data_IF_658727194403
#
_entry.id   IF_658727194403
#
_cell.length_a   1.000
_cell.length_b   1.000
_cell.length_c   1.000
_cell.angle_alpha   90.00
_cell.angle_beta   90.00
_cell.angle_gamma   90.00
#
_symmetry.space_group_name_H-M   'P 1'
#
loop_
_entity.id
_entity.type
_entity.pdbx_description
1 polymer ?
#
# COMPACT_ATOMS: atom_id res chain seq x y z
N UNK A 1 -53.64 -12.18 25.95
CA UNK A 1 -52.45 -12.25 26.18
C UNK A 1 -51.29 -12.16 24.96
N UNK A 2 -51.03 -11.25 24.62
CA UNK A 2 -50.38 -11.17 23.40
C UNK A 2 -48.63 -10.54 24.09
N UNK A 3 -47.73 -11.91 23.75
CA UNK A 3 -46.64 -12.00 24.33
C UNK A 3 -45.55 -10.86 22.98
N UNK A 4 -45.10 -9.61 23.48
CA UNK A 4 -44.41 -8.80 22.19
C UNK A 4 -42.98 -9.05 22.16
N UNK A 5 -42.49 -9.36 21.37
CA UNK A 5 -41.00 -10.18 21.34
C UNK A 5 -40.44 -9.08 20.93
N UNK A 6 -39.17 -8.14 21.57
CA UNK A 6 -38.07 -6.94 21.48
C UNK A 6 -37.18 -8.09 20.56
N UNK A 7 -37.25 -7.97 19.03
CA UNK A 7 -36.17 -8.25 18.51
C UNK A 7 -35.14 -7.33 18.87
N UNK A 8 -33.93 -7.49 19.52
CA UNK A 8 -32.80 -6.67 19.39
C UNK A 8 -31.97 -6.65 18.24
N UNK A 9 -32.46 -5.98 17.35
CA UNK A 9 -31.07 -5.72 16.14
C UNK A 9 -29.83 -5.28 16.75
N UNK A 10 -29.31 -6.24 16.54
CA UNK A 10 -27.60 -6.05 16.83
C UNK A 10 -27.05 -5.52 15.94
N UNK A 11 -26.63 -4.34 15.57
CA UNK A 11 -25.97 -3.95 14.76
C UNK A 11 -24.91 -4.23 14.32
N UNK A 12 -24.80 -4.70 12.82
CA UNK A 12 -23.55 -5.75 12.46
C UNK A 12 -22.54 -4.49 12.11
N UNK A 13 -21.79 -4.27 12.99
CA UNK A 13 -20.45 -3.29 12.95
C UNK A 13 -19.75 -3.97 11.24
N UNK A 14 -20.20 -3.32 10.39
CA UNK A 14 -19.46 -3.60 9.22
C UNK A 14 -17.59 -3.73 9.71
N UNK A 15 -16.50 -4.40 9.69
CA UNK A 15 -15.95 -4.61 10.12
C UNK A 15 -14.72 -4.02 8.98
N UNK A 16 -13.90 -3.11 8.90
CA UNK A 16 -12.74 -2.85 8.32
C UNK A 16 -11.49 -3.21 8.66
N UNK A 17 -10.32 -3.66 7.64
CA UNK A 17 -9.23 -4.31 8.50
C UNK A 17 -7.86 -3.98 7.47
N UNK A 18 -6.74 -3.52 7.60
CA UNK A 18 -5.88 -3.07 7.72
C UNK A 18 -4.54 -4.02 8.45
N UNK A 19 -4.09 -4.59 7.90
CA UNK A 19 -2.61 -5.77 8.92
C UNK A 19 -1.26 -5.34 8.57
N UNK A 20 -0.75 -4.73 8.87
CA UNK A 20 0.74 -4.54 8.88
C UNK A 20 1.91 -5.89 9.23
N UNK A 21 2.65 -6.63 8.15
CA UNK A 21 2.67 -8.18 8.35
C UNK A 21 4.31 -8.11 8.42
N UNK A 22 5.47 -7.01 7.99
CA UNK A 22 6.42 -6.43 7.71
C UNK A 22 6.68 -5.38 7.76
N UNK A 23 7.27 -4.41 8.79
CA UNK A 23 7.48 -5.38 10.00
C UNK A 23 6.49 -5.80 10.89
N UNK A 24 6.67 -6.75 12.00
CA UNK A 24 5.51 -7.30 12.79
C UNK A 24 4.46 -6.03 13.02
N UNK A 25 3.16 -6.15 13.19
CA UNK A 25 2.61 -4.90 14.00
C UNK A 25 2.47 -5.32 15.00
N UNK A 26 2.37 -4.31 16.10
CA UNK A 26 1.86 -4.45 17.21
C UNK A 26 0.84 -5.55 17.78
N UNK A 27 0.54 -6.49 18.92
CA UNK A 27 0.19 -7.32 19.18
C UNK A 27 0.21 -8.88 18.30
N UNK A 28 1.50 -9.01 17.76
CA UNK A 28 1.89 -10.54 16.65
C UNK A 28 1.47 -10.21 15.75
N UNK A 29 1.37 -11.71 15.03
CA UNK A 29 1.64 -11.76 13.45
C UNK A 29 -0.14 -11.78 13.52
N UNK A 30 -0.47 -11.28 12.71
CA UNK A 30 -2.31 -10.98 12.72
C UNK A 30 -2.68 -12.61 11.89
N UNK A 31 -4.33 -12.53 11.64
CA UNK A 31 -4.88 -13.58 10.82
C UNK A 31 -4.90 -13.04 9.59
N UNK A 32 -4.19 -13.46 8.71
CA UNK A 32 -3.87 -13.34 7.03
C UNK A 32 -4.47 -13.60 5.90
N UNK A 33 -5.80 -15.16 6.71
CA UNK A 33 -6.80 -15.86 5.84
C UNK A 33 -8.08 -15.79 5.80
N UNK A 34 -8.35 -15.13 6.89
CA UNK A 34 -10.68 -14.58 7.35
C UNK A 34 -10.03 -13.09 7.04
N UNK A 35 -10.76 -12.82 6.09
CA UNK A 35 -11.60 -11.51 5.59
C UNK A 35 -12.38 -10.77 7.12
N UNK A 36 -11.83 -10.40 7.38
CA UNK A 36 -12.07 -9.08 8.70
C UNK A 36 -11.28 -9.96 9.80
N UNK A 37 -10.41 -9.97 10.03
CA UNK A 37 -10.12 -10.23 11.22
C UNK A 37 -9.72 -9.40 12.19
N UNK A 38 -9.95 -9.54 13.41
CA UNK A 38 -9.89 -8.73 14.48
C UNK A 38 -8.83 -7.99 14.55
N UNK A 39 -7.74 -8.66 14.28
CA UNK A 39 -6.45 -8.22 14.58
C UNK A 39 -6.01 -7.23 13.55
N UNK A 40 -6.77 -7.36 12.88
CA UNK A 40 -6.46 -6.10 11.71
C UNK A 40 -7.89 -5.23 11.38
N UNK A 41 -8.73 -4.69 12.86
CA UNK A 41 -9.95 -3.99 13.27
C UNK A 41 -9.11 -3.00 13.99
N UNK A 42 -8.29 -1.78 13.42
CA UNK A 42 -8.17 -1.20 14.69
C UNK A 42 -8.29 0.36 14.46
N UNK A 43 -9.42 1.20 14.93
CA UNK A 43 -9.35 2.44 14.27
C UNK A 43 -9.31 3.95 15.52
N UNK A 44 -8.24 3.60 16.49
CA UNK A 44 -7.90 4.05 17.45
C UNK A 44 -6.83 5.11 16.83
N UNK A 45 -6.36 6.04 16.56
CA UNK A 45 -5.43 6.57 16.40
C UNK A 45 -3.62 6.70 17.70
N UNK A 46 -2.94 6.78 17.32
CA UNK A 46 -2.31 6.32 16.20
C UNK A 46 -1.87 4.79 15.45
N UNK A 47 -2.22 4.27 16.58
CA UNK A 47 -1.40 2.33 17.15
C UNK A 47 -2.66 2.07 16.94
N UNK A 48 -4.23 2.06 16.56
CA UNK A 48 -5.34 1.03 16.63
C UNK A 48 -5.69 1.41 18.48
N UNK A 49 -4.63 1.43 19.44
CA UNK A 49 -5.43 1.36 20.97
C UNK A 49 -4.44 0.49 21.19
N UNK A 50 -3.25 -0.33 20.19
CA UNK A 50 -2.07 -1.19 21.18
C UNK A 50 -1.13 -0.03 21.03
N UNK A 51 -1.04 -0.36 23.07
CA UNK A 51 0.55 0.19 23.46
C UNK A 51 1.94 -0.06 22.79
N UNK A 52 2.58 0.23 22.77
CA UNK A 52 4.20 -0.52 22.01
C UNK A 52 4.62 -1.11 22.70
N UNK A 53 5.14 -2.13 22.38
CA UNK A 53 5.96 -3.50 22.58
C UNK A 53 7.24 -2.94 23.34
N UNK A 54 7.92 -3.52 24.61
CA UNK A 54 9.11 -2.86 25.33
C UNK A 54 10.30 -3.30 24.37
N UNK A 55 11.11 -3.33 24.82
CA UNK A 55 12.29 -3.00 23.97
C UNK A 55 12.72 -4.53 23.24
N UNK A 56 12.31 -5.49 23.59
CA UNK A 56 12.61 -7.57 23.10
C UNK A 56 11.41 -7.19 21.52
N UNK A 57 10.59 -5.78 21.35
CA UNK A 57 9.58 -6.15 20.08
C UNK A 57 10.35 -5.34 19.00
N UNK A 58 11.65 -4.54 18.66
CA UNK A 58 11.71 -3.46 18.22
C UNK A 58 12.50 -4.26 17.19
N UNK A 59 11.97 -3.99 15.76
CA UNK A 59 12.91 -4.55 15.17
C UNK A 59 13.92 -3.40 14.79
N UNK A 60 15.05 -3.58 14.60
CA UNK A 60 16.25 -3.41 14.28
C UNK A 60 16.54 -3.29 12.71
N UNK A 61 16.94 -1.86 12.53
CA UNK A 61 17.21 -1.18 11.36
C UNK A 61 18.36 -0.67 10.86
N UNK A 62 18.91 -0.13 10.00
CA UNK A 62 20.40 0.40 10.08
C UNK A 62 20.36 1.42 9.01
N UNK A 63 20.49 2.69 9.16
CA UNK A 63 20.03 3.79 8.17
C UNK A 63 20.23 3.47 6.87
N UNK A 64 20.14 3.73 5.63
CA UNK A 64 20.27 3.69 4.77
C UNK A 64 19.49 2.37 3.83
N UNK A 65 19.79 1.33 4.95
CA UNK A 65 19.36 0.20 4.64
C UNK A 65 17.89 0.25 3.46
N UNK A 66 18.20 -1.10 2.57
CA UNK A 66 16.64 -0.91 1.87
C UNK A 66 16.34 -2.22 2.66
N UNK A 67 14.36 -2.41 2.79
CA UNK A 67 13.75 -3.29 3.46
C UNK A 67 12.65 -3.18 2.72
N UNK A 68 11.94 -4.31 2.57
CA UNK A 68 10.47 -4.49 2.01
C UNK A 68 9.31 -3.98 3.07
N UNK A 69 8.06 -3.35 3.16
CA UNK A 69 7.43 -3.38 3.67
C UNK A 69 6.12 -3.81 3.25
N UNK A 70 5.37 -4.89 4.53
CA UNK A 70 4.44 -5.48 3.42
C UNK A 70 2.89 -5.50 4.39
N UNK A 71 2.22 -5.15 4.00
CA UNK A 71 1.07 -4.83 4.37
C UNK A 71 -0.44 -5.77 3.64
N UNK A 72 -1.42 -5.62 4.46
CA UNK A 72 -3.06 -6.72 4.02
C UNK A 72 -3.77 -5.54 4.10
N UNK A 73 -4.55 -5.26 2.95
CA UNK A 73 -6.10 -4.87 2.95
C UNK A 73 -6.58 -6.17 3.18
N UNK A 74 -7.06 -6.33 4.55
CA UNK A 74 -7.77 -7.31 4.82
C UNK A 74 -9.68 -7.42 4.69
N UNK A 75 -9.76 -6.19 4.40
CA UNK A 75 -11.36 -5.92 4.25
C UNK A 75 -11.49 -4.57 3.52
N UNK A 76 -12.16 -4.48 2.16
CA UNK A 76 -12.22 -3.12 1.51
C UNK A 76 -13.69 -2.52 1.58
N UNK A 77 -13.21 -1.24 2.10
CA UNK A 77 -14.51 -0.13 2.66
C UNK A 77 -14.62 0.81 1.10
N UNK A 78 -13.97 0.21 0.27
CA UNK A 78 -14.07 1.33 -1.14
C UNK A 78 -15.49 1.66 -1.72
N UNK A 79 -15.89 2.68 -1.12
CA UNK A 79 -17.31 2.90 -1.80
C UNK A 79 -17.11 3.72 -3.15
N UNK A 80 -18.25 3.94 -3.98
CA UNK A 80 -18.08 4.88 -5.57
C UNK A 80 -18.65 6.33 -4.94
N UNK A 81 -17.31 6.83 -5.56
CA UNK A 81 -17.89 8.29 -4.92
C UNK A 81 -16.64 8.99 -3.69
N UNK A 82 -16.51 8.09 -3.39
CA UNK A 82 -15.75 8.68 -2.03
C UNK A 82 -14.44 7.28 -1.39
N UNK A 83 -13.17 7.40 -2.69
CA UNK A 83 -12.16 6.61 -2.90
C UNK A 83 -11.36 7.00 -2.15
N UNK A 84 -11.01 5.97 -0.95
CA UNK A 84 -9.48 5.72 0.34
C UNK A 84 -8.48 5.74 0.05
N UNK A 85 -7.89 5.52 0.53
CA UNK A 85 -6.31 5.04 0.43
C UNK A 85 -5.36 4.54 1.74
N UNK A 86 -4.43 4.05 1.34
CA UNK A 86 -3.49 3.14 2.54
C UNK A 86 -2.40 3.94 2.33
N UNK A 87 -1.88 4.36 3.43
CA UNK A 87 -0.19 4.83 3.55
C UNK A 87 0.67 4.24 4.43
N UNK A 88 1.76 4.04 4.60
CA UNK A 88 3.12 3.91 5.28
C UNK A 88 4.28 4.56 5.74
N UNK A 89 3.77 5.28 6.96
CA UNK A 89 4.59 6.29 7.55
C UNK A 89 5.18 6.46 8.96
N UNK A 90 6.29 6.67 8.73
CA UNK A 90 6.95 6.99 10.58
C UNK A 90 7.26 8.04 10.99
N UNK A 91 7.41 7.90 12.30
CA UNK A 91 8.03 9.01 13.41
C UNK A 91 8.52 8.38 14.20
N UNK A 92 9.34 9.28 15.10
CA UNK A 92 9.59 8.76 16.60
C UNK A 92 8.59 8.57 17.09
N UNK A 93 9.29 8.12 18.44
CA UNK A 93 7.54 7.37 19.15
C UNK A 93 7.28 8.51 19.82
N UNK A 94 6.29 8.95 20.50
CA UNK A 94 5.24 9.91 20.86
C UNK A 94 5.07 11.13 20.32
N UNK A 95 5.53 11.09 18.41
CA UNK A 95 5.29 11.88 18.03
C UNK A 95 4.34 12.50 16.92
N UNK A 96 3.82 13.27 16.82
CA UNK A 96 2.86 13.35 15.53
C UNK A 96 3.69 14.12 13.99
N UNK A 97 4.18 14.13 14.03
CA UNK A 97 5.59 14.17 12.93
C UNK A 97 5.66 13.38 11.91
N UNK A 98 4.47 12.98 10.96
CA UNK A 98 4.51 11.18 10.33
C UNK A 98 5.47 11.61 8.53
N UNK A 99 6.37 10.91 8.30
CA UNK A 99 6.90 10.86 7.24
C UNK A 99 5.92 9.94 6.26
N UNK A 100 6.13 10.18 5.41
CA UNK A 100 5.18 9.25 4.15
C UNK A 100 6.72 8.08 3.78
N UNK A 101 5.93 6.88 3.75
CA UNK A 101 7.69 6.22 3.37
C UNK A 101 6.85 5.69 1.89
N UNK A 102 5.14 5.35 1.97
CA UNK A 102 4.66 4.44 1.24
C UNK A 102 2.88 4.87 0.82
N UNK A 103 2.72 5.21 -0.33
CA UNK A 103 1.21 5.48 -0.22
C UNK A 103 0.38 4.16 -1.57
N UNK A 104 -0.40 3.71 -1.33
CA UNK A 104 -1.50 2.81 -2.22
C UNK A 104 -2.46 3.66 -2.36
N UNK A 105 -3.26 3.78 -3.64
CA UNK A 105 -4.94 3.87 -3.70
C UNK A 105 -5.81 2.91 -3.03
N UNK A 106 -6.56 3.03 -2.25
CA UNK A 106 -8.06 1.90 -2.96
C UNK A 106 -8.46 2.00 -3.71
N UNK A 107 -8.88 1.15 -4.03
CA UNK A 107 -9.43 0.40 -5.21
C UNK A 107 -10.85 -0.31 -4.97
N UNK A 108 -11.48 0.34 -6.50
CA UNK A 108 -12.80 -0.45 -6.35
C UNK A 108 -12.89 -2.05 -6.59
N UNK A 109 -13.08 -2.71 -5.80
CA UNK A 109 -13.47 -4.34 -5.86
C UNK A 109 -14.56 -4.47 -5.48
N UNK A 110 -15.53 -5.29 -6.68
CA UNK A 110 -17.13 -5.47 -5.72
C UNK A 110 -17.02 -6.21 -4.62
N UNK A 111 -16.47 -6.73 -4.25
CA UNK A 111 -16.52 -7.82 -3.15
C UNK A 111 -15.54 -7.16 -1.88
N UNK A 112 -15.92 -7.15 -0.59
CA UNK A 112 -15.78 -6.55 0.54
C UNK A 112 -14.19 -7.39 1.40
N UNK A 113 -14.99 -8.38 1.01
CA UNK A 113 -13.94 -9.87 1.62
C UNK A 113 -12.71 -9.84 1.07
N UNK A 114 -12.27 -8.61 0.02
CA UNK A 114 -11.11 -8.88 -1.08
C UNK A 114 -9.90 -8.76 -0.04
N UNK A 115 -9.28 -9.95 0.17
CA UNK A 115 -7.87 -9.74 0.81
C UNK A 115 -6.68 -9.39 -0.69
N UNK A 116 -5.91 -8.23 -0.27
CA UNK A 116 -4.94 -7.84 -1.04
C UNK A 116 -3.67 -7.80 -0.11
N UNK A 117 -2.54 -8.25 -0.76
CA UNK A 117 -1.76 -8.06 0.01
C UNK A 117 -0.42 -6.89 -0.86
N UNK A 118 -0.30 -5.62 -0.42
CA UNK A 118 1.10 -4.81 -0.67
C UNK A 118 2.36 -4.84 -0.30
N UNK A 119 3.13 -4.56 -1.03
CA UNK A 119 4.89 -4.50 -0.66
C UNK A 119 5.28 -3.59 -1.16
N UNK A 120 5.78 -3.01 -0.63
CA UNK A 120 6.78 -1.52 -1.22
C UNK A 120 8.45 -2.03 -0.69
N UNK A 121 8.89 -1.16 -1.25
CA UNK A 121 10.42 -0.88 -0.90
C UNK A 121 10.44 0.43 -0.79
N UNK A 122 11.32 0.43 0.77
CA UNK A 122 11.58 1.57 1.23
C UNK A 122 13.70 1.72 1.58
N UNK A 123 13.37 3.03 1.87
CA UNK A 123 15.25 3.17 2.16
C UNK A 123 15.13 3.41 3.71
N UNK A 124 15.42 3.08 4.83
CA UNK A 124 15.24 3.55 5.92
C UNK A 124 16.41 4.59 6.00
N UNK A 125 15.38 6.00 6.62
CA UNK A 125 16.44 7.10 7.12
C UNK A 125 17.76 7.04 7.46
N UNK A 126 18.58 7.55 7.11
CA UNK A 126 19.71 7.72 8.02
C UNK A 126 19.97 8.44 9.11
N UNK A 127 19.06 8.25 10.68
CA UNK A 127 18.78 9.04 11.36
C UNK A 127 19.28 8.04 12.93
N UNK A 128 19.31 8.49 13.98
CA UNK A 128 19.54 7.69 14.71
C UNK A 128 18.15 8.08 15.95
N UNK A 129 17.27 6.91 16.07
CA UNK A 129 16.01 6.73 16.26
C UNK A 129 16.00 5.43 17.60
N UNK A 130 16.12 5.07 18.36
CA UNK A 130 16.06 4.25 19.86
C UNK A 130 14.77 3.79 19.45
N UNK A 131 13.84 4.44 19.69
CA UNK A 131 12.36 4.31 19.41
C UNK A 131 11.54 4.78 18.42
N UNK A 132 11.23 3.93 16.92
CA UNK A 132 10.60 4.78 15.96
C UNK A 132 9.30 3.98 15.98
N UNK A 133 8.18 4.41 15.20
CA UNK A 133 7.00 3.75 15.23
C UNK A 133 6.77 3.72 13.57
N UNK A 134 6.44 2.50 12.79
CA UNK A 134 5.71 2.32 11.62
C UNK A 134 4.34 2.28 11.30
N UNK A 135 3.67 3.40 10.78
CA UNK A 135 2.37 3.46 11.00
C UNK A 135 1.69 2.28 9.74
N UNK A 136 0.87 1.59 9.44
CA UNK A 136 -0.16 1.46 8.33
C UNK A 136 -0.90 2.42 8.82
N UNK A 137 -1.62 2.94 7.29
CA UNK A 137 -2.97 3.54 7.80
C UNK A 137 -4.16 3.32 6.49
N UNK A 138 -5.46 2.96 6.40
CA UNK A 138 -6.45 3.26 5.78
C UNK A 138 -7.38 3.89 5.94
N UNK A 139 -6.82 5.07 5.61
CA UNK A 139 -8.51 5.97 5.11
C UNK A 139 -9.21 5.67 4.12
N UNK A 140 -11.05 4.69 4.37
CA UNK A 140 -11.45 4.76 3.18
C UNK A 140 -12.52 5.23 2.89
N UNK A 141 -12.50 6.80 3.57
CA UNK A 141 -13.26 7.95 3.39
C UNK A 141 -14.47 7.61 2.99
N UNK A 142 -15.34 6.31 3.31
CA UNK A 142 -17.09 5.88 3.06
C UNK A 142 -17.42 6.94 4.31
N UNK A 143 -18.96 7.04 3.97
CA UNK A 143 -19.64 7.70 5.11
C UNK A 143 -19.87 6.50 6.19
N UNK A 144 -19.32 7.04 7.49
CA UNK A 144 -19.54 6.03 8.75
C UNK A 144 -18.59 5.04 8.67
N UNK A 145 -17.61 5.39 8.10
CA UNK A 145 -16.36 4.42 8.65
C UNK A 145 -15.45 5.30 9.34
N UNK A 146 -14.30 4.23 9.87
CA UNK A 146 -13.42 4.47 10.41
C UNK A 146 -12.49 4.52 9.72
N UNK A 147 -11.06 5.00 10.32
CA UNK A 147 -9.69 5.04 10.03
C UNK A 147 -9.02 3.79 10.44
N UNK A 148 -8.30 2.95 9.69
CA UNK A 148 -8.02 1.88 10.56
C UNK A 148 -6.17 2.17 10.40
N UNK A 149 -5.75 1.79 11.69
CA UNK A 149 -4.39 2.05 12.13
C UNK A 149 -3.82 0.40 12.76
N UNK A 150 -2.55 0.37 11.82
CA UNK A 150 -1.42 -0.63 12.57
C UNK A 150 0.08 0.02 12.85
N UNK A 151 0.71 -0.16 13.74
CA UNK A 151 1.86 -0.01 14.15
C UNK A 151 2.80 -1.23 14.30
N UNK A 152 4.35 -0.64 13.80
CA UNK A 152 4.54 -2.04 14.51
C UNK A 152 6.42 -0.66 14.96
N UNK A 153 6.58 -1.27 16.03
CA UNK A 153 7.56 -0.59 16.79
C UNK A 153 8.93 -1.47 15.85
N UNK A 154 10.00 0.28 16.02
CA UNK A 154 11.17 -0.09 15.38
C UNK A 154 12.65 0.78 15.91
N UNK A 155 13.60 0.18 15.59
CA UNK A 155 14.69 0.47 16.43
C UNK A 155 15.70 1.31 14.74
N UNK A 156 16.05 2.61 14.73
CA UNK A 156 16.94 2.91 13.17
C UNK A 156 18.41 3.71 13.85
N UNK A 157 19.29 2.33 13.65
CA UNK A 157 20.55 3.46 14.14
C UNK A 157 21.22 4.20 12.48
N UNK A 158 21.85 4.79 13.09
CA UNK A 158 22.75 5.52 11.80
C UNK A 158 24.02 4.87 11.44
N UNK A 159 24.06 4.56 9.98
CA UNK A 159 25.38 3.56 9.62
C UNK A 159 26.54 4.63 9.31
N UNK A 160 27.38 4.24 9.49
CA UNK A 160 28.67 5.67 9.76
C UNK A 160 29.27 5.21 8.21
N UNK A 161 29.08 4.18 7.36
CA UNK A 161 28.95 4.26 6.22
C UNK A 161 27.97 5.23 5.41
N UNK A 162 28.34 5.81 4.60
CA UNK A 162 27.90 6.66 3.56
C UNK A 162 27.56 5.39 2.28
N UNK A 163 27.20 4.33 2.31
CA UNK A 163 26.71 3.47 1.25
C UNK A 163 26.22 4.41 0.22
N UNK A 164 26.59 4.83 -1.03
CA UNK A 164 26.44 4.79 -2.05
C UNK A 164 25.21 3.68 -2.20
N UNK A 165 23.76 4.50 -2.14
CA UNK A 165 22.78 3.10 -2.50
C UNK A 165 23.21 2.31 -3.40
N UNK A 166 24.40 1.25 -3.29
CA UNK A 166 24.74 0.57 -4.41
C UNK A 166 23.89 -0.81 -3.60
N UNK A 167 22.76 -1.60 -4.99
CA UNK A 167 21.79 -1.96 -4.83
C UNK A 167 22.15 -3.32 -4.01
N UNK A 168 22.15 -4.03 -3.28
CA UNK A 168 22.59 -5.16 -3.27
C UNK A 168 22.38 -6.30 -4.15
N UNK A 169 23.95 -6.97 -4.52
CA UNK A 169 24.14 -7.32 -5.93
C UNK A 169 23.33 -9.23 -6.21
N UNK A 170 23.03 -9.24 -5.31
CA UNK A 170 22.09 -10.81 -4.98
C UNK A 170 20.11 -9.85 -5.74
N UNK A 171 19.68 -8.91 -5.33
CA UNK A 171 18.17 -8.56 -5.20
C UNK A 171 18.93 -7.98 -6.64
N UNK A 172 20.00 -7.24 -7.47
CA UNK A 172 20.11 -7.18 -8.87
C UNK A 172 19.82 -8.19 -9.96
N UNK A 173 19.57 -9.41 -9.03
CA UNK A 173 19.45 -10.61 -10.00
C UNK A 173 18.07 -10.63 -10.21
N UNK A 174 16.98 -9.98 -9.39
CA UNK A 174 15.64 -10.39 -9.74
C UNK A 174 15.24 -8.95 -10.28
N UNK A 175 14.40 -9.37 -11.13
CA UNK A 175 13.99 -8.67 -12.10
C UNK A 175 13.21 -7.48 -11.67
N UNK A 176 12.23 -7.61 -10.49
CA UNK A 176 11.14 -6.90 -9.86
C UNK A 176 11.89 -5.51 -9.00
N UNK A 177 13.65 -6.41 -8.46
CA UNK A 177 14.15 -5.47 -7.66
C UNK A 177 15.00 -4.75 -9.04
N UNK A 178 15.56 -4.85 -9.85
CA UNK A 178 16.11 -3.76 -10.91
C UNK A 178 15.22 -3.10 -11.84
N UNK A 179 14.04 -3.56 -11.83
CA UNK A 179 12.74 -2.18 -12.24
C UNK A 179 12.33 -1.40 -10.97
N UNK A 180 12.38 -1.85 -9.25
CA UNK A 180 12.51 -1.01 -8.71
C UNK A 180 13.85 0.04 -8.74
N UNK A 181 15.13 -0.43 -8.52
CA UNK A 181 16.37 0.47 -8.17
C UNK A 181 16.07 1.05 -9.49
N UNK A 182 15.66 0.87 -10.72
CA UNK A 182 15.85 1.90 -11.95
C UNK A 182 15.10 3.17 -11.55
N UNK A 183 13.79 2.58 -10.95
CA UNK A 183 13.13 3.80 -10.95
C UNK A 183 12.94 4.76 -9.45
N UNK A 184 13.80 4.11 -8.55
CA UNK A 184 14.42 4.64 -7.51
C UNK A 184 15.85 6.03 -7.70
N UNK A 185 16.74 5.14 -9.09
CA UNK A 185 17.25 6.44 -9.46
C UNK A 185 16.51 7.62 -10.19
N UNK A 186 15.86 7.32 -10.93
CA UNK A 186 14.99 8.43 -11.69
C UNK A 186 14.06 9.36 -10.82
N UNK A 187 13.58 8.52 -9.63
CA UNK A 187 12.75 9.62 -8.38
C UNK A 187 14.04 10.52 -8.04
N UNK A 188 15.27 9.78 -7.35
CA UNK A 188 16.56 11.04 -7.14
C UNK A 188 17.16 11.72 -8.07
N UNK A 189 16.54 11.70 -9.37
CA UNK A 189 17.39 12.99 -10.57
C UNK A 189 16.71 14.09 -9.72
N UNK A 190 17.34 14.85 -9.56
CA UNK A 190 17.16 16.52 -9.37
C UNK A 190 16.67 16.98 -10.62
N UNK A 191 14.61 17.45 -10.52
CA UNK A 191 13.96 17.80 -11.47
C UNK A 191 14.31 19.04 -11.98
N UNK A 192 15.45 19.69 -12.87
CA UNK A 192 15.61 20.76 -13.29
C UNK A 192 15.22 21.54 -13.42
N UNK A 193 13.94 21.23 -13.83
CA UNK A 193 12.98 22.50 -14.93
C UNK A 193 11.25 22.23 -14.68
N UNK A 194 10.79 21.81 -13.26
CA UNK A 194 9.44 21.67 -12.92
C UNK A 194 8.92 22.74 -12.39
N UNK A 195 7.72 23.48 -12.64
CA UNK A 195 7.38 24.39 -11.91
C UNK A 195 6.90 23.76 -10.86
N UNK A 196 6.34 22.77 -10.05
CA UNK A 196 5.46 22.26 -8.77
C UNK A 196 6.90 22.21 -7.75
N UNK A 197 7.01 23.21 -6.65
CA UNK A 197 7.52 23.36 -5.82
C UNK A 197 7.64 22.13 -4.89
N UNK A 198 8.87 21.57 -4.79
CA UNK A 198 8.76 20.33 -4.56
C UNK A 198 8.79 20.32 -2.66
N UNK A 199 8.83 21.44 -2.22
CA UNK A 199 8.45 21.60 -0.64
C UNK A 199 7.03 21.31 -0.48
N UNK A 200 6.40 20.97 -1.34
CA UNK A 200 4.67 20.98 -0.89
C UNK A 200 3.68 19.67 -1.51
N UNK A 201 4.62 18.92 -2.06
CA UNK A 201 4.38 17.85 -2.88
C UNK A 201 4.54 16.26 -2.59
N UNK A 202 4.00 15.08 -2.38
CA UNK A 202 3.83 14.07 -2.31
C UNK A 202 4.55 13.12 -3.85
N UNK A 203 5.17 12.27 -3.82
CA UNK A 203 5.96 11.74 -5.28
C UNK A 203 5.45 10.61 -4.78
N UNK A 204 4.40 9.93 -5.56
CA UNK A 204 4.17 8.27 -5.70
C UNK A 204 3.56 7.99 -6.56
N UNK A 205 3.16 7.06 -6.65
CA UNK A 205 2.10 5.92 -7.73
C UNK A 205 0.96 6.27 -7.86
N UNK A 206 0.21 6.70 -8.70
CA UNK A 206 -1.16 7.05 -8.92
C UNK A 206 -1.33 6.03 -10.20
N UNK A 207 -2.39 5.20 -9.71
CA UNK A 207 -3.06 4.11 -10.21
C UNK A 207 -4.45 4.94 -11.25
N UNK A 208 -4.85 4.74 -12.36
CA UNK A 208 -6.17 5.48 -12.74
C UNK A 208 -7.08 3.57 -13.26
N UNK A 209 -8.05 3.81 -12.46
CA UNK A 209 -8.98 2.65 -12.89
C UNK A 209 -9.76 2.59 -14.20
N UNK A 210 -9.68 3.79 -15.07
CA UNK A 210 -10.14 3.77 -16.16
C UNK A 210 -8.84 3.61 -17.75
N UNK A 211 -7.44 3.49 -17.00
CA UNK A 211 -6.56 3.35 -17.92
C UNK A 211 -5.58 2.14 -16.86
N UNK A 212 -6.54 1.02 -17.36
CA UNK A 212 -6.32 -0.57 -16.68
C UNK A 212 -4.69 -0.81 -16.74
N UNK A 213 -4.08 -0.37 -17.68
CA UNK A 213 -3.28 -0.94 -18.37
C UNK A 213 -1.60 0.49 -18.13
N UNK A 214 -2.09 1.51 -17.44
CA UNK A 214 -1.07 2.54 -16.99
C UNK A 214 -1.21 3.06 -15.14
N UNK A 215 0.02 2.95 -14.97
CA UNK A 215 0.00 3.63 -13.61
C UNK A 215 0.72 5.27 -14.17
N UNK A 216 0.77 6.17 -13.30
CA UNK A 216 1.68 7.35 -13.41
C UNK A 216 2.11 7.49 -12.31
N UNK A 217 3.12 7.84 -12.51
CA UNK A 217 3.79 8.77 -11.19
C UNK A 217 3.20 10.06 -11.07
N UNK A 218 2.95 10.11 -10.10
CA UNK A 218 2.07 11.56 -9.86
C UNK A 218 2.76 12.14 -8.56
N UNK A 219 2.73 13.49 -8.30
CA UNK A 219 2.72 14.16 -7.77
C UNK A 219 1.37 14.58 -7.15
N UNK A 220 0.86 14.27 -5.92
CA UNK A 220 0.39 14.84 -5.38
C UNK A 220 0.41 16.26 -4.51
N UNK A 221 -0.27 16.65 -4.73
CA UNK A 221 -0.44 18.21 -3.99
C UNK A 221 -0.92 18.14 -2.64
N UNK A 222 -0.90 18.61 -1.30
CA UNK A 222 -1.45 18.60 -0.28
C UNK A 222 -3.23 18.81 -0.48
N UNK A 223 -3.65 19.64 -1.61
CA UNK A 223 -4.53 20.11 -1.63
C UNK A 223 -5.37 19.13 -2.39
N UNK A 224 -4.97 17.65 -3.11
CA UNK A 224 -5.05 16.24 -3.66
C UNK A 224 -5.43 16.37 -5.36
N UNK A 225 -4.35 17.68 -5.51
CA UNK A 225 -4.35 17.65 -6.83
C UNK A 225 -3.19 16.52 -7.48
N UNK A 226 -3.28 15.67 -8.19
CA UNK A 226 -2.97 14.61 -9.03
C UNK A 226 -2.20 15.46 -9.89
N UNK A 227 -0.51 15.74 -10.60
CA UNK A 227 0.06 15.65 -11.61
C UNK A 227 0.78 14.52 -12.26
N UNK A 228 0.08 13.98 -13.13
CA UNK A 228 1.00 12.67 -13.72
C UNK A 228 2.04 13.38 -14.50
N UNK A 229 3.19 13.30 -14.12
CA UNK A 229 4.54 13.35 -15.07
C UNK A 229 5.10 12.46 -15.91
N UNK A 230 4.66 10.78 -15.58
CA UNK A 230 4.79 10.01 -16.28
C UNK A 230 4.09 9.13 -16.19
N UNK A 231 3.83 8.09 -17.47
CA UNK A 231 2.54 7.76 -17.63
C UNK A 231 3.98 6.16 -17.55
N UNK A 232 3.22 5.04 -17.06
CA UNK A 232 4.42 3.80 -16.88
C UNK A 232 3.35 2.67 -17.04
N UNK A 233 4.11 1.28 -17.82
CA UNK A 233 3.12 -0.14 -17.53
C UNK A 233 4.25 -1.09 -16.89
N UNK A 234 3.46 -1.88 -15.69
CA UNK A 234 4.16 -2.78 -14.85
C UNK A 234 4.60 -3.63 -15.28
N UNK A 235 4.30 -4.08 -16.79
CA UNK A 235 4.55 -5.66 -17.53
C UNK A 235 2.86 -6.01 -16.97
N UNK A 236 2.45 -6.42 -16.29
CA UNK A 236 1.06 -6.66 -15.61
C UNK A 236 0.11 -6.63 -17.10
N UNK A 237 0.88 -7.58 -17.89
CA UNK A 237 -0.27 -7.46 -18.77
C UNK A 237 -1.15 -8.40 -18.88
N UNK A 238 -2.43 -7.83 -18.46
CA UNK A 238 -3.58 -8.28 -18.21
C UNK A 238 -4.05 -8.68 -19.72
N UNK A 239 -3.78 -8.50 -20.85
CA UNK A 239 -4.14 -8.92 -21.90
C UNK A 239 -3.19 -9.42 -22.50
N UNK A 240 -2.23 -10.61 -22.24
CA UNK A 240 -1.95 -11.63 -22.48
C UNK A 240 -3.26 -12.86 -23.23
N UNK A 241 -3.78 -13.03 -21.63
CA UNK A 241 -4.91 -13.92 -22.01
C UNK A 241 -5.71 -13.41 -22.83
N UNK A 242 -6.31 -12.51 -23.13
CA UNK A 242 -7.32 -11.75 -23.43
C UNK A 242 -6.94 -11.50 -25.29
N UNK A 243 -6.06 -11.16 -25.81
CA UNK A 243 -5.22 -11.58 -26.93
C UNK A 243 -4.69 -12.86 -27.16
N UNK A 244 -5.14 -13.43 -26.20
CA UNK A 244 -4.98 -15.12 -26.91
C UNK A 244 -5.92 -15.51 -26.90
N UNK A 245 -7.21 -15.17 -26.49
CA UNK A 245 -8.51 -15.73 -26.26
C UNK A 245 -9.43 -15.01 -27.99
N UNK A 246 -8.90 -13.78 -28.27
CA UNK A 246 -9.38 -12.83 -29.28
C UNK A 246 -8.52 -13.74 -30.35
N UNK A 247 -7.40 -13.89 -30.60
CA UNK A 247 -6.73 -15.10 -31.61
C UNK A 247 -6.97 -16.23 -31.62
N UNK A 248 -7.60 -16.81 -30.65
CA UNK A 248 -8.03 -18.62 -30.77
C UNK A 248 -9.29 -18.30 -31.04
N UNK A 249 -10.53 -16.95 -30.73
CA UNK A 249 -11.54 -17.31 -31.65
C UNK A 249 -11.39 -16.57 -33.25
N UNK A 250 -10.44 -16.06 -33.80
CA UNK A 250 -10.47 -15.79 -35.04
C UNK A 250 -9.82 -16.99 -35.93
N UNK A 251 -8.97 -17.48 -35.37
CA UNK A 251 -8.32 -18.79 -35.92
C UNK A 251 -9.62 -20.12 -36.33
N UNK A 252 -10.33 -20.06 -35.30
CA UNK A 252 -11.77 -21.39 -35.72
C UNK A 252 -12.82 -20.40 -36.24
N UNK A 253 -13.14 -19.10 -36.10
CA UNK A 253 -13.87 -18.98 -37.12
C UNK A 253 -13.26 -19.11 -38.77
N UNK A 254 -11.88 -18.82 -38.88
CA UNK A 254 -11.47 -18.81 -40.42
C UNK A 254 -11.65 -20.07 -40.63
N UNK A 255 -11.60 -21.53 -39.75
CA UNK A 255 -11.91 -22.54 -40.55
C UNK A 255 -12.88 -22.90 -40.70
N UNK A 256 -14.30 -22.31 -40.00
CA UNK A 256 -15.65 -22.28 -40.45
C UNK A 256 -15.92 -22.11 -41.88
N UNK A 257 -15.42 -20.90 -42.46
CA UNK A 257 -14.99 -20.28 -43.66
C UNK A 257 -14.63 -21.01 -44.67
N UNK A 258 -13.60 -22.24 -44.55
CA UNK A 258 -13.33 -22.27 -45.33
C UNK A 258 -13.98 -24.10 -45.32
N UNK A 259 -14.43 -24.44 -44.66
CA UNK A 259 -15.16 -25.58 -44.73
C UNK A 259 -16.02 -25.66 -45.02
N UNK A 260 -16.92 -24.49 -45.74
CA UNK A 260 -18.29 -23.61 -45.78
C UNK A 260 -18.25 -23.12 -47.24
N UNK A 261 -16.90 -23.45 -48.15
CA UNK A 261 -16.94 -22.51 -49.48
C UNK A 261 -16.41 -23.60 -50.27
#
# INVERSE_FOLDING_TARGET
MFRLGLLLALPVIASGHLCLLSPTQRGGYPDVNSAGANSCFRQTAPCGGIEAGGDDYLEKWEGGQQIFIKWQQNFNHYEIGFPGYMDISYAPYNTSDWQLLAFAPDVYVYAQDYLKNYTTFVVVPNIDCPHCVIRARYASHKPGEGTFYQCSDVTITPSSERKEIEPEPRLMKHKEYRNAMQKFKWYKRPVKDDPVSLELSLRGFGYSPMEDDDTYFVNVTFDGDMKAFNKFNFGVDFNIKSKERLNKRLSVGRRQLLEDA
#
